data_IF_833197578721
#
_entry.id   IF_833197578721
#
_cell.length_a   1.000
_cell.length_b   1.000
_cell.length_c   1.000
_cell.angle_alpha   90.00
_cell.angle_beta   90.00
_cell.angle_gamma   90.00
#
_symmetry.space_group_name_H-M   'P 1'
#
loop_
_entity.id
_entity.type
_entity.pdbx_description
1 polymer ?
#
# COMPACT_ATOMS: atom_id res chain seq x y z
N UNK A 1 33.54 -63.16 4.10
CA UNK A 1 33.63 -63.58 5.13
C UNK A 1 32.02 -63.78 5.68
N UNK A 2 31.57 -65.50 6.13
CA UNK A 2 30.56 -65.78 6.64
C UNK A 2 29.32 -64.91 6.65
N UNK A 3 28.37 -65.78 5.97
CA UNK A 3 27.03 -65.90 6.42
C UNK A 3 26.32 -65.49 6.89
N UNK A 4 24.80 -66.03 6.69
CA UNK A 4 24.35 -67.18 7.06
C UNK A 4 22.53 -67.00 6.86
N UNK A 5 22.92 -68.49 5.66
CA UNK A 5 21.22 -69.10 5.27
C UNK A 5 20.30 -69.54 6.66
N UNK A 6 19.24 -68.95 6.15
CA UNK A 6 17.97 -69.88 7.31
C UNK A 6 16.94 -70.38 6.56
N UNK A 7 16.43 -70.78 5.22
CA UNK A 7 16.40 -71.80 5.44
C UNK A 7 14.50 -71.96 5.59
N UNK A 8 13.38 -72.12 4.80
CA UNK A 8 12.49 -73.57 4.65
C UNK A 8 11.26 -73.90 5.58
N UNK A 9 10.23 -73.63 5.12
CA UNK A 9 9.51 -74.51 4.19
C UNK A 9 8.07 -74.68 4.61
N UNK A 10 7.22 -75.07 3.37
CA UNK A 10 6.19 -75.87 3.15
C UNK A 10 5.13 -74.81 2.82
N UNK A 11 3.93 -75.43 1.92
CA UNK A 11 4.18 -76.42 1.10
C UNK A 11 2.94 -76.76 0.12
N UNK A 12 2.98 -76.91 -0.87
CA UNK A 12 1.52 -77.36 -1.87
C UNK A 12 0.24 -76.33 -2.16
N UNK A 13 0.28 -76.03 -3.74
CA UNK A 13 0.12 -76.48 -4.59
C UNK A 13 -1.71 -76.39 -4.47
N UNK A 14 -2.03 -76.98 -6.45
CA UNK A 14 -3.00 -76.36 -7.49
C UNK A 14 -3.72 -75.07 -7.34
N UNK A 15 -4.36 -74.65 -8.18
CA UNK A 15 -4.33 -75.58 -9.32
C UNK A 15 -4.49 -74.00 -10.68
N UNK A 16 -4.23 -74.19 -11.88
CA UNK A 16 -4.37 -74.30 -13.16
C UNK A 16 -5.62 -73.08 -13.46
N UNK A 17 -6.11 -72.07 -14.13
CA UNK A 17 -6.64 -71.50 -15.23
C UNK A 17 -7.55 -71.23 -14.99
N UNK A 18 -8.24 -70.12 -15.21
CA UNK A 18 -9.55 -69.49 -16.33
C UNK A 18 -8.92 -68.41 -17.09
N UNK A 19 -8.34 -68.55 -18.46
CA UNK A 19 -8.66 -67.16 -19.15
C UNK A 19 -10.20 -66.94 -19.34
N UNK A 20 -10.14 -65.00 -19.10
CA UNK A 20 -10.62 -64.31 -20.43
C UNK A 20 -11.11 -63.00 -20.13
N UNK A 21 -11.15 -62.17 -21.15
CA UNK A 21 -12.13 -61.03 -21.53
C UNK A 21 -11.49 -59.88 -20.85
N UNK A 22 -10.93 -58.81 -21.67
CA UNK A 22 -10.98 -57.82 -22.38
C UNK A 22 -11.83 -56.95 -22.06
N UNK A 23 -11.39 -55.36 -21.46
CA UNK A 23 -12.15 -54.49 -22.39
C UNK A 23 -13.54 -53.89 -21.70
N UNK A 24 -13.37 -53.12 -20.37
CA UNK A 24 -14.44 -52.32 -20.19
C UNK A 24 -14.49 -51.38 -18.66
N UNK A 25 -12.86 -51.14 -18.74
CA UNK A 25 -12.52 -50.01 -17.38
C UNK A 25 -12.11 -48.64 -17.74
N UNK A 26 -12.17 -48.17 -18.94
CA UNK A 26 -11.64 -46.64 -19.30
C UNK A 26 -12.40 -45.65 -18.95
N UNK A 27 -13.95 -45.95 -19.08
CA UNK A 27 -15.01 -44.71 -19.01
C UNK A 27 -15.62 -43.92 -17.58
N UNK A 28 -15.57 -45.54 -16.58
CA UNK A 28 -15.91 -45.22 -15.35
C UNK A 28 -15.12 -44.11 -14.71
N UNK A 29 -13.92 -44.35 -14.49
CA UNK A 29 -12.75 -44.20 -14.09
C UNK A 29 -11.98 -42.82 -14.12
N UNK A 30 -12.21 -42.16 -15.83
CA UNK A 30 -12.22 -40.87 -16.09
C UNK A 30 -12.96 -39.97 -16.06
N UNK A 31 -14.60 -40.41 -15.48
CA UNK A 31 -15.44 -39.47 -15.16
C UNK A 31 -15.10 -39.39 -13.48
N UNK A 32 -14.83 -40.10 -12.46
CA UNK A 32 -14.65 -40.05 -11.85
C UNK A 32 -13.68 -39.09 -11.24
N UNK A 33 -12.03 -39.21 -11.62
CA UNK A 33 -11.55 -38.23 -11.78
C UNK A 33 -11.14 -36.80 -12.55
N UNK A 34 -12.08 -36.78 -13.09
CA UNK A 34 -12.46 -35.17 -13.73
C UNK A 34 -13.44 -35.08 -12.64
N UNK A 35 -14.63 -35.54 -12.09
CA UNK A 35 -15.20 -34.80 -10.98
C UNK A 35 -14.55 -35.07 -9.50
N UNK A 36 -13.50 -35.51 -9.17
CA UNK A 36 -12.59 -34.88 -7.83
C UNK A 36 -11.64 -34.04 -8.25
N UNK A 37 -11.29 -33.94 -9.78
CA UNK A 37 -10.69 -32.47 -10.28
C UNK A 37 -11.18 -31.26 -9.54
N UNK A 38 -12.37 -31.47 -10.56
CA UNK A 38 -13.26 -30.15 -10.54
C UNK A 38 -13.67 -29.72 -9.16
N UNK A 39 -13.95 -30.18 -8.18
CA UNK A 39 -14.19 -30.68 -6.80
C UNK A 39 -12.90 -29.97 -6.24
N UNK A 40 -11.59 -30.45 -6.10
CA UNK A 40 -10.40 -29.46 -5.80
C UNK A 40 -10.62 -28.02 -6.50
N UNK A 41 -10.60 -27.94 -7.37
CA UNK A 41 -10.79 -26.45 -8.17
C UNK A 41 -11.70 -25.71 -7.49
N UNK A 42 -12.82 -26.04 -7.22
CA UNK A 42 -13.76 -25.43 -6.69
C UNK A 42 -13.69 -25.11 -5.16
N UNK A 43 -12.85 -26.07 -4.45
CA UNK A 43 -12.51 -25.72 -3.03
C UNK A 43 -11.61 -25.44 -3.21
N UNK A 44 -10.92 -24.59 -3.48
CA UNK A 44 -10.01 -23.40 -3.61
C UNK A 44 -10.21 -21.92 -3.84
N UNK A 45 -10.83 -22.28 -4.97
CA UNK A 45 -11.67 -20.73 -5.40
C UNK A 45 -12.25 -20.06 -4.17
N UNK A 46 -11.39 -19.70 -3.23
CA UNK A 46 -12.02 -18.84 -2.12
C UNK A 46 -11.28 -17.52 -2.78
N UNK A 47 -12.04 -16.44 -3.47
CA UNK A 47 -11.70 -15.50 -4.32
C UNK A 47 -11.61 -14.36 -3.12
N UNK A 48 -10.85 -13.89 -2.50
CA UNK A 48 -11.00 -13.00 -1.39
C UNK A 48 -11.24 -11.58 -2.06
N UNK A 49 -12.40 -11.40 -1.95
CA UNK A 49 -13.63 -10.06 -1.81
C UNK A 49 -12.57 -9.07 -1.41
N UNK A 50 -11.61 -8.71 -1.33
CA UNK A 50 -11.16 -7.29 -0.65
C UNK A 50 -11.89 -6.52 -0.98
N UNK A 51 -13.22 -5.96 -0.86
CA UNK A 51 -13.58 -4.45 -0.99
C UNK A 51 -12.32 -3.56 -1.18
N UNK A 52 -12.33 -2.98 -2.18
CA UNK A 52 -11.53 -1.70 -2.41
C UNK A 52 -11.16 -0.54 -1.68
N UNK A 53 -10.71 0.18 -1.16
CA UNK A 53 -10.53 0.96 0.35
C UNK A 53 -11.17 2.11 0.41
N UNK A 54 -11.85 2.51 -1.08
CA UNK A 54 -12.35 4.19 -1.50
C UNK A 54 -13.97 3.13 -1.33
N UNK A 55 -14.06 2.21 -1.08
CA UNK A 55 -15.63 2.06 -0.96
C UNK A 55 -16.17 0.95 0.17
N UNK A 56 -15.15 1.85 1.23
CA UNK A 56 -15.00 0.93 2.08
C UNK A 56 -16.19 2.10 3.44
N UNK A 57 -16.48 2.53 4.60
CA UNK A 57 -17.38 2.96 4.90
C UNK A 57 -16.13 3.83 5.82
N UNK A 58 -15.90 5.18 6.02
CA UNK A 58 -14.76 6.01 6.81
C UNK A 58 -15.26 6.50 8.31
N UNK A 59 -14.06 5.52 8.98
CA UNK A 59 -13.83 5.11 10.24
C UNK A 59 -13.42 6.45 11.30
N UNK A 60 -14.11 7.45 12.02
CA UNK A 60 -13.44 8.39 12.33
C UNK A 60 -12.44 7.64 13.25
N UNK A 61 -11.23 8.84 13.54
CA UNK A 61 -10.01 8.12 14.23
C UNK A 61 -10.40 9.25 15.52
N UNK A 62 -10.01 7.99 17.04
CA UNK A 62 -9.90 9.05 17.80
C UNK A 62 -8.80 9.70 17.98
N UNK A 63 -8.80 10.73 18.43
CA UNK A 63 -7.72 12.28 18.52
C UNK A 63 -7.87 12.77 19.69
N UNK A 64 -6.77 12.90 20.46
CA UNK A 64 -6.48 14.04 21.83
C UNK A 64 -7.26 15.58 21.32
N UNK A 65 -8.06 15.83 21.92
CA UNK A 65 -9.12 17.43 21.69
C UNK A 65 -7.69 18.49 21.57
N UNK A 66 -7.34 18.56 22.44
CA UNK A 66 -5.67 19.66 22.51
C UNK A 66 -5.07 19.89 21.32
N UNK A 67 -4.98 18.18 20.10
CA UNK A 67 -3.98 18.32 19.15
C UNK A 67 -4.61 18.78 17.67
N UNK A 68 -3.72 19.04 16.95
CA UNK A 68 -4.33 19.26 15.40
C UNK A 68 -4.43 17.67 15.44
N UNK A 69 -5.40 17.08 14.73
CA UNK A 69 -5.96 15.56 14.34
C UNK A 69 -4.33 14.90 13.65
N UNK A 70 -3.92 16.03 12.53
CA UNK A 70 -2.57 15.14 10.98
C UNK A 70 -1.98 15.70 11.47
N UNK A 71 -1.29 16.20 13.17
CA UNK A 71 -0.30 16.67 13.24
C UNK A 71 -0.10 15.12 13.90
N UNK A 72 -1.02 14.97 15.10
CA UNK A 72 -1.01 13.80 15.75
C UNK A 72 -0.51 12.38 15.19
N UNK A 73 -0.94 12.40 14.34
CA UNK A 73 -0.60 11.20 13.23
C UNK A 73 0.74 10.92 12.66
N UNK A 74 0.96 11.67 12.60
CA UNK A 74 2.46 12.37 11.92
C UNK A 74 3.38 11.91 13.36
N UNK A 75 3.21 12.66 14.51
CA UNK A 75 4.56 12.85 15.75
C UNK A 75 3.97 11.57 16.10
N UNK A 76 3.23 10.77 16.64
CA UNK A 76 2.84 9.70 16.65
C UNK A 76 3.87 8.13 15.94
N UNK A 77 3.86 8.47 14.69
CA UNK A 77 4.70 7.74 13.36
C UNK A 77 5.90 8.32 13.58
N UNK A 78 6.38 9.26 13.59
CA UNK A 78 7.98 9.56 14.03
C UNK A 78 8.28 9.47 15.51
N UNK A 79 7.61 9.32 16.54
CA UNK A 79 8.32 8.77 17.61
C UNK A 79 8.53 6.94 17.67
N UNK A 80 7.52 6.37 17.10
CA UNK A 80 7.86 4.61 16.74
C UNK A 80 8.67 4.60 16.10
N UNK A 81 9.23 5.63 15.15
CA UNK A 81 10.38 5.22 14.00
C UNK A 81 11.98 6.00 14.95
N UNK A 82 11.32 6.47 16.07
CA UNK A 82 12.39 7.51 16.82
C UNK A 82 13.40 8.58 15.51
N UNK A 83 12.22 8.92 15.39
CA UNK A 83 12.62 10.43 14.35
C UNK A 83 11.89 11.62 15.01
N UNK A 84 12.73 12.96 14.64
CA UNK A 84 12.50 13.84 14.72
C UNK A 84 11.87 14.50 13.79
N UNK A 85 11.02 15.71 13.95
CA UNK A 85 10.69 16.24 12.84
C UNK A 85 11.82 17.97 12.52
N UNK A 86 11.96 17.98 11.60
CA UNK A 86 12.63 18.83 10.64
C UNK A 86 12.56 20.35 11.51
N UNK A 87 13.65 21.18 11.94
CA UNK A 87 13.21 22.25 12.49
C UNK A 87 12.55 22.98 11.38
N UNK A 88 11.85 24.40 11.94
CA UNK A 88 10.70 25.36 11.65
C UNK A 88 11.84 25.77 10.41
N UNK A 89 11.02 26.26 9.04
CA UNK A 89 12.13 27.21 8.09
C UNK A 89 12.07 28.54 8.87
N UNK A 90 13.08 29.54 8.70
CA UNK A 90 13.42 30.85 8.38
C UNK A 90 12.52 31.43 7.52
N UNK A 91 12.03 32.68 8.27
CA UNK A 91 11.19 33.38 7.27
C UNK A 91 11.45 33.63 5.73
N UNK A 92 12.58 33.84 5.63
CA UNK A 92 13.42 33.85 4.26
C UNK A 92 13.39 32.92 3.58
N UNK A 93 13.29 31.86 3.70
CA UNK A 93 13.36 30.17 3.08
C UNK A 93 11.72 30.09 3.23
N UNK A 94 10.99 30.53 4.07
CA UNK A 94 9.12 30.27 3.82
C UNK A 94 9.00 30.97 3.11
N UNK A 95 9.48 32.45 2.96
CA UNK A 95 8.44 33.08 1.87
C UNK A 95 8.92 32.83 0.31
N UNK A 96 10.57 32.30 0.51
CA UNK A 96 11.20 32.39 -0.57
C UNK A 96 10.25 30.82 -1.59
N UNK A 97 10.13 29.84 -0.86
CA UNK A 97 9.30 28.51 -1.23
C UNK A 97 8.10 28.81 -1.73
N UNK A 98 7.10 29.82 -0.58
CA UNK A 98 5.91 29.67 -0.93
C UNK A 98 5.61 30.64 -2.30
N UNK A 99 6.54 31.56 -2.65
CA UNK A 99 6.50 32.65 -4.10
C UNK A 99 7.02 31.35 -5.35
N UNK A 100 7.74 31.01 -5.29
CA UNK A 100 8.31 29.46 -6.02
C UNK A 100 7.19 28.87 -6.39
N UNK A 101 6.46 28.21 -5.57
CA UNK A 101 5.51 27.05 -5.50
C UNK A 101 4.32 27.85 -6.36
N UNK A 102 3.76 28.84 -5.71
CA UNK A 102 2.78 29.74 -5.95
C UNK A 102 2.70 30.33 -7.68
N UNK A 103 3.73 30.99 -7.74
CA UNK A 103 4.43 31.59 -8.87
C UNK A 103 5.06 31.60 -9.65
N UNK A 104 6.07 30.65 -9.36
CA UNK A 104 7.23 30.20 -10.05
C UNK A 104 8.60 31.36 -9.94
N UNK A 105 8.21 32.36 -9.68
CA UNK A 105 9.13 33.57 -9.39
C UNK A 105 9.80 33.56 -7.73
N UNK A 106 10.93 34.14 -7.80
CA UNK A 106 11.53 34.56 -6.52
C UNK A 106 11.02 35.90 -6.05
N UNK A 107 10.61 35.83 -4.50
CA UNK A 107 10.19 36.88 -4.37
C UNK A 107 10.77 37.94 -4.33
N UNK A 108 10.30 39.69 -4.38
CA UNK A 108 11.06 40.83 -4.62
C UNK A 108 11.60 41.14 -3.21
N UNK A 109 12.95 41.76 -3.56
CA UNK A 109 14.20 42.04 -2.55
C UNK A 109 13.15 42.83 -1.27
N UNK A 110 11.72 43.70 -1.79
CA UNK A 110 11.06 44.62 -0.88
C UNK A 110 10.03 43.81 -0.16
N UNK A 111 9.88 42.81 -0.65
CA UNK A 111 8.82 41.92 -0.13
C UNK A 111 9.69 41.05 1.13
N UNK A 112 10.61 40.87 0.63
CA UNK A 112 11.64 39.56 1.57
C UNK A 112 11.59 40.48 2.98
N UNK A 113 12.40 42.18 2.55
CA UNK A 113 12.27 43.14 3.90
C UNK A 113 10.78 43.49 4.48
N UNK A 114 10.09 43.37 3.89
CA UNK A 114 8.99 43.36 4.59
C UNK A 114 8.17 42.34 5.45
N UNK A 115 8.18 41.26 4.57
CA UNK A 115 7.90 40.26 5.94
C UNK A 115 8.39 39.62 6.66
N UNK A 116 10.73 40.18 6.72
CA UNK A 116 11.11 39.27 7.39
C UNK A 116 11.53 40.57 8.78
N UNK A 117 10.92 41.94 8.67
CA UNK A 117 10.79 43.46 9.57
C UNK A 117 9.35 43.06 9.97
N UNK A 118 8.59 42.71 9.94
CA UNK A 118 7.32 42.67 10.49
C UNK A 118 7.36 41.97 11.54
N UNK A 119 6.55 42.86 12.64
CA UNK A 119 7.01 42.95 14.34
C UNK A 119 5.86 41.43 14.66
N UNK A 120 4.61 41.00 13.67
CA UNK A 120 4.00 40.09 13.73
C UNK A 120 4.46 38.69 13.85
N UNK A 121 3.51 37.88 14.61
CA UNK A 121 4.39 36.33 14.87
C UNK A 121 3.82 35.58 13.53
N UNK A 122 4.54 34.85 13.08
CA UNK A 122 5.17 34.52 11.94
C UNK A 122 3.84 33.43 11.04
N UNK A 123 3.07 33.38 11.74
CA UNK A 123 1.82 32.87 10.68
C UNK A 123 1.12 33.71 10.07
N UNK A 124 1.12 34.04 11.00
CA UNK A 124 0.21 35.73 10.80
C UNK A 124 0.39 36.45 9.36
N UNK A 125 2.03 36.75 9.45
CA UNK A 125 2.50 37.57 8.55
C UNK A 125 2.69 36.69 7.49
N UNK A 126 2.73 35.15 7.33
CA UNK A 126 2.79 34.50 6.26
C UNK A 126 1.23 34.10 5.64
N UNK A 127 0.65 34.36 6.46
CA UNK A 127 -0.92 34.19 5.57
C UNK A 127 -0.94 35.34 4.87
N UNK A 128 -0.73 36.46 5.07
CA UNK A 128 -0.90 37.65 4.73
C UNK A 128 -0.16 37.24 3.53
N UNK A 129 1.04 36.99 3.35
CA UNK A 129 1.74 37.28 2.39
C UNK A 129 1.48 35.73 1.17
N UNK A 130 1.36 34.76 1.37
CA UNK A 130 0.16 34.04 0.88
C UNK A 130 -0.77 34.37 0.32
N UNK A 131 -1.60 35.09 0.96
CA UNK A 131 -2.81 35.61 0.46
C UNK A 131 -2.38 36.89 -0.80
N UNK A 132 -1.06 37.36 -0.72
CA UNK A 132 -0.99 38.50 -1.66
C UNK A 132 -0.41 37.40 -3.16
N UNK A 133 0.05 36.77 -3.04
CA UNK A 133 1.08 35.47 -3.49
C UNK A 133 -0.21 35.02 -4.73
N UNK A 134 -1.28 34.51 -3.38
CA UNK A 134 -2.74 33.86 -4.52
C UNK A 134 -3.45 35.05 -5.17
N UNK A 135 -3.41 36.22 -4.56
CA UNK A 135 -4.33 36.89 -5.60
C UNK A 135 -3.78 37.77 -7.01
N UNK A 136 -2.23 37.52 -7.14
CA UNK A 136 -1.49 37.94 -7.72
C UNK A 136 -2.31 36.45 -9.48
N UNK A 137 -2.07 37.62 -10.62
CA UNK A 137 -2.35 37.46 -11.83
C UNK A 137 -1.17 35.98 -12.08
N UNK A 138 0.00 36.25 -11.37
CA UNK A 138 0.99 35.14 -11.60
C UNK A 138 0.28 33.58 -11.09
N UNK A 139 -0.08 33.81 -10.04
CA UNK A 139 -0.58 32.50 -9.60
C UNK A 139 -1.19 31.96 -10.81
N UNK A 140 -2.03 32.51 -11.29
CA UNK A 140 -2.96 31.55 -12.21
C UNK A 140 -2.50 31.23 -13.75
N UNK A 141 -1.56 32.41 -14.33
CA UNK A 141 -0.48 31.86 -15.26
C UNK A 141 0.63 30.50 -14.89
N UNK A 142 1.45 30.09 -13.75
CA UNK A 142 2.03 29.00 -13.12
C UNK A 142 1.21 28.02 -12.99
N UNK A 143 -0.37 28.25 -12.69
CA UNK A 143 -1.06 26.32 -12.53
C UNK A 143 -1.63 26.47 -14.02
N UNK A 144 -1.90 26.98 -14.84
CA UNK A 144 -2.56 26.88 -16.14
C UNK A 144 -1.24 26.21 -17.11
N UNK A 145 0.03 26.56 -16.65
CA UNK A 145 1.01 25.73 -17.38
C UNK A 145 1.09 24.29 -17.44
N UNK A 146 0.12 23.69 -15.82
CA UNK A 146 0.01 22.33 -15.76
C UNK A 146 -0.86 21.94 -16.67
N UNK A 147 -2.13 22.33 -17.91
CA UNK A 147 -3.09 22.22 -18.31
C UNK A 147 -2.93 22.47 -19.90
N UNK A 148 -1.71 23.42 -20.31
CA UNK A 148 -1.16 23.71 -21.51
C UNK A 148 -0.33 23.24 -21.78
#
# INVERSE_FOLDING_TARGET
MSTFNFQSRGLAGSSLHSSASSGETSLRVRGVALAFISILIALTASASDKKHWSFQPVKRAVVPAQSNPIDYFIDRTLRENNLKPSPKADRITLLRRASLDLTGLPPSPEAVKSFVDDPRKTNIAFAEAVNGLLASPRYGERWAQHWL
#
